data_IF_436294602793
#
_entry.id   IF_436294602793
#
_cell.length_a   1.000
_cell.length_b   1.000
_cell.length_c   1.000
_cell.angle_alpha   90.00
_cell.angle_beta   90.00
_cell.angle_gamma   90.00
#
_symmetry.space_group_name_H-M   'P 1'
#
loop_
_entity.id
_entity.type
_entity.pdbx_description
1 polymer ?
#
# COMPACT_ATOMS: atom_id res chain seq x y z
N UNK A 1 -24.23 8.92 14.88
CA UNK A 1 -23.89 9.94 13.89
C UNK A 1 -22.57 10.96 14.18
N UNK A 2 -22.88 11.69 15.31
CA UNK A 2 -21.75 12.56 15.63
C UNK A 2 -20.08 12.19 15.51
N UNK A 3 -20.10 10.57 16.01
CA UNK A 3 -18.76 10.44 16.43
C UNK A 3 -18.17 9.88 15.01
N UNK A 4 -18.98 9.68 14.03
CA UNK A 4 -18.39 9.02 12.71
C UNK A 4 -17.83 10.50 11.86
N UNK A 5 -18.75 11.41 12.04
CA UNK A 5 -18.51 12.62 11.36
C UNK A 5 -17.42 13.82 11.74
N UNK A 6 -16.90 13.20 13.20
CA UNK A 6 -15.45 13.91 13.86
C UNK A 6 -14.61 12.88 13.24
N UNK A 7 -14.67 11.58 12.84
CA UNK A 7 -13.59 10.90 12.46
C UNK A 7 -13.43 11.01 10.86
N UNK A 8 -14.37 11.70 10.24
CA UNK A 8 -14.32 11.97 8.60
C UNK A 8 -13.57 13.06 8.59
N UNK A 9 -13.96 14.06 9.99
CA UNK A 9 -13.56 15.62 9.86
C UNK A 9 -11.47 15.39 9.97
N UNK A 10 -11.59 14.53 10.98
CA UNK A 10 -10.32 14.38 11.41
C UNK A 10 -9.10 13.37 10.30
N UNK A 11 -10.02 12.70 10.03
CA UNK A 11 -8.84 12.34 8.64
C UNK A 11 -8.83 13.24 7.75
N UNK A 12 -9.89 14.26 7.23
CA UNK A 12 -9.75 14.86 6.30
C UNK A 12 -8.80 16.14 6.42
N UNK A 13 -8.62 16.84 7.91
CA UNK A 13 -7.64 17.86 8.27
C UNK A 13 -6.53 16.89 8.53
N UNK A 14 -5.72 15.89 8.30
CA UNK A 14 -4.86 14.75 8.57
C UNK A 14 -4.55 15.38 6.99
N UNK A 15 -5.00 14.61 6.07
CA UNK A 15 -5.43 14.40 5.11
C UNK A 15 -4.61 15.57 4.29
N UNK A 16 -5.01 16.95 4.21
CA UNK A 16 -5.06 18.02 3.83
C UNK A 16 -3.37 18.22 4.82
N UNK A 17 -3.20 18.36 6.16
CA UNK A 17 -2.32 18.79 6.80
C UNK A 17 -0.92 18.09 6.27
N UNK A 18 -0.73 16.68 6.52
CA UNK A 18 0.19 16.15 5.58
C UNK A 18 0.67 16.50 4.58
N UNK A 19 -0.39 16.36 3.12
CA UNK A 19 -0.11 16.51 1.59
C UNK A 19 0.78 17.80 1.97
N UNK A 20 0.64 19.29 2.86
CA UNK A 20 0.87 20.13 2.19
C UNK A 20 2.17 20.71 3.13
N UNK A 21 2.26 20.35 4.18
CA UNK A 21 3.70 20.02 5.07
C UNK A 21 4.53 19.29 4.98
N UNK A 22 4.55 18.24 4.40
CA UNK A 22 5.52 17.37 4.32
C UNK A 22 6.13 18.33 3.07
N UNK A 23 7.81 18.53 2.94
CA UNK A 23 8.34 18.67 1.48
C UNK A 23 8.21 18.21 0.45
N UNK A 24 8.66 19.17 -0.22
CA UNK A 24 8.55 17.81 -1.92
C UNK A 24 9.45 16.54 -1.60
N UNK A 25 9.13 15.68 -2.20
CA UNK A 25 9.99 14.36 -2.15
C UNK A 25 10.03 13.41 -1.17
N UNK A 26 9.33 14.03 0.37
CA UNK A 26 9.40 12.78 1.07
C UNK A 26 9.13 12.01 1.46
N UNK A 27 8.14 11.88 0.51
CA UNK A 27 7.37 9.97 0.14
C UNK A 27 7.76 9.30 -0.24
N UNK A 28 8.38 8.63 0.20
CA UNK A 28 8.88 7.60 -0.27
C UNK A 28 10.12 7.41 -1.42
N UNK A 29 9.68 6.79 -2.30
CA UNK A 29 10.03 7.19 -3.97
C UNK A 29 9.46 7.63 -4.37
N UNK A 30 8.65 8.67 -3.82
CA UNK A 30 7.67 9.79 -4.52
C UNK A 30 8.35 10.34 -6.18
N UNK A 31 9.39 10.79 -6.06
CA UNK A 31 9.47 11.69 -7.61
C UNK A 31 9.58 10.29 -8.73
N UNK A 32 9.53 9.17 -8.48
CA UNK A 32 9.95 8.01 -9.09
C UNK A 32 8.19 7.80 -9.45
N UNK A 33 7.41 7.70 -8.67
CA UNK A 33 6.05 7.15 -8.50
C UNK A 33 5.47 8.13 -9.22
N UNK A 34 6.09 10.03 -9.10
CA UNK A 34 5.10 11.17 -9.76
C UNK A 34 5.78 10.93 -11.55
N UNK A 35 6.40 10.67 -11.82
CA UNK A 35 7.26 10.01 -13.08
C UNK A 35 6.38 9.51 -14.08
N UNK A 36 5.96 8.53 -13.09
CA UNK A 36 4.98 7.10 -13.58
C UNK A 36 3.43 7.97 -14.35
N UNK A 37 3.09 8.77 -12.85
CA UNK A 37 1.75 9.50 -13.28
C UNK A 37 1.81 10.64 -14.46
N UNK A 38 3.12 11.47 -14.47
CA UNK A 38 3.44 12.07 -15.32
C UNK A 38 3.55 11.60 -16.97
N UNK A 39 4.16 10.72 -16.99
CA UNK A 39 4.02 9.70 -18.31
C UNK A 39 2.68 9.19 -18.76
N UNK A 40 2.02 9.02 -18.04
CA UNK A 40 0.95 8.48 -18.45
C UNK A 40 -0.05 9.56 -18.68
N UNK A 41 -0.32 10.94 -18.09
CA UNK A 41 -0.57 12.13 -18.51
C UNK A 41 -0.29 12.58 -19.43
N UNK A 42 0.85 12.03 -19.96
CA UNK A 42 1.31 12.81 -21.61
C UNK A 42 0.99 12.21 -22.88
N UNK A 43 -0.07 11.14 -22.13
CA UNK A 43 0.13 10.17 -23.27
C UNK A 43 0.74 9.20 -23.67
N UNK A 44 1.92 9.47 -23.01
CA UNK A 44 3.08 8.59 -23.37
C UNK A 44 2.94 7.04 -22.94
N UNK A 45 1.83 6.39 -22.84
CA UNK A 45 1.70 5.05 -22.35
C UNK A 45 2.19 4.38 -21.38
N UNK A 46 1.86 3.37 -21.22
CA UNK A 46 2.49 2.45 -19.60
C UNK A 46 4.17 2.79 -20.04
N UNK A 47 5.25 2.67 -18.76
CA UNK A 47 6.05 3.09 -19.05
C UNK A 47 6.92 1.52 -18.75
N UNK A 48 7.95 1.71 -19.51
CA UNK A 48 8.91 0.38 -19.57
C UNK A 48 10.18 0.53 -18.78
N UNK A 49 10.21 -0.99 -17.95
CA UNK A 49 11.05 -0.84 -16.27
C UNK A 49 12.58 -0.74 -17.00
N UNK A 50 13.35 -1.01 -17.89
CA UNK A 50 14.37 -1.19 -18.55
C UNK A 50 14.82 0.01 -18.93
N UNK A 51 13.43 1.14 -19.52
CA UNK A 51 13.96 2.53 -20.48
C UNK A 51 13.39 3.74 -19.79
N UNK A 52 12.13 3.58 -18.97
CA UNK A 52 11.69 4.54 -18.66
C UNK A 52 12.89 5.68 -17.59
N UNK A 53 11.92 7.42 -17.91
CA UNK A 53 13.17 7.67 -17.39
C UNK A 53 12.39 8.73 -16.43
N UNK A 54 12.74 9.61 -16.00
CA UNK A 54 11.97 10.80 -15.56
C UNK A 54 12.18 11.98 -16.22
N UNK A 55 10.92 12.61 -15.66
CA UNK A 55 11.86 13.84 -17.14
C UNK A 55 12.74 15.12 -16.28
N UNK A 56 13.34 15.72 -17.09
CA UNK A 56 14.59 16.91 -16.51
C UNK A 56 13.67 17.61 -15.88
N UNK A 57 12.29 18.23 -15.83
CA UNK A 57 11.47 18.83 -14.37
C UNK A 57 11.86 17.77 -13.43
N UNK A 58 11.53 16.80 -13.37
CA UNK A 58 11.62 16.17 -11.54
C UNK A 58 12.90 16.25 -11.56
N UNK A 59 13.82 15.34 -12.54
CA UNK A 59 15.15 15.34 -12.20
C UNK A 59 16.10 16.80 -11.78
N UNK A 60 15.67 17.97 -12.07
CA UNK A 60 16.00 19.24 -11.86
C UNK A 60 15.24 19.18 -10.36
N UNK A 61 14.11 18.89 -10.16
CA UNK A 61 13.34 19.19 -8.57
C UNK A 61 14.02 18.34 -8.02
N UNK A 62 14.75 17.40 -7.96
CA UNK A 62 15.30 16.46 -7.01
C UNK A 62 16.98 17.05 -6.68
N UNK A 63 17.42 17.84 -7.64
CA UNK A 63 18.55 18.34 -6.62
C UNK A 63 18.01 19.67 -6.12
N UNK A 64 17.28 20.27 -6.12
CA UNK A 64 16.80 21.71 -5.11
C UNK A 64 16.13 21.49 -3.90
N UNK A 65 15.76 20.04 -4.04
CA UNK A 65 14.71 20.08 -2.49
C UNK A 65 15.70 19.07 -1.91
N UNK A 66 16.02 18.39 -0.19
CA UNK A 66 16.02 17.45 0.33
C UNK A 66 15.39 16.50 -0.17
N UNK A 67 15.94 15.38 -0.12
CA UNK A 67 15.09 14.03 -0.52
C UNK A 67 15.56 13.20 1.01
N UNK A 68 14.26 12.13 0.62
CA UNK A 68 14.42 10.89 1.76
C UNK A 68 15.16 10.03 1.87
N UNK A 69 15.11 9.29 2.84
CA UNK A 69 16.51 8.42 2.47
C UNK A 69 16.37 7.46 1.61
N UNK A 70 15.30 6.73 0.95
CA UNK A 70 15.11 5.75 0.50
C UNK A 70 15.39 6.13 -1.42
N UNK A 71 14.98 7.78 -1.43
CA UNK A 71 15.41 8.66 -2.76
C UNK A 71 17.05 8.56 -2.45
N UNK A 72 17.61 9.27 -2.00
CA UNK A 72 18.71 9.49 -1.17
C UNK A 72 19.91 7.81 -1.87
N UNK A 73 19.63 6.74 -1.09
CA UNK A 73 20.09 5.60 -1.50
C UNK A 73 20.20 5.26 -3.02
N UNK A 74 18.93 5.41 -3.80
CA UNK A 74 19.22 5.49 -5.26
C UNK A 74 19.74 6.55 -5.96
N UNK A 75 20.31 8.17 -5.67
CA UNK A 75 20.81 9.22 -6.27
C UNK A 75 21.23 9.62 -4.91
N UNK A 76 22.71 9.34 -4.61
CA UNK A 76 23.62 9.54 -3.66
C UNK A 76 24.06 11.06 -3.59
N UNK A 77 23.76 11.23 -4.68
CA UNK A 77 24.30 13.06 -5.24
C UNK A 77 23.44 13.91 -4.06
N UNK A 78 22.12 13.71 -3.98
CA UNK A 78 20.92 14.86 -3.14
C UNK A 78 21.09 14.94 -2.08
N UNK A 79 21.07 16.29 -1.83
CA UNK A 79 21.44 16.71 -0.83
C UNK A 79 20.10 15.91 0.58
N UNK A 80 20.95 15.57 1.42
CA UNK A 80 20.06 15.56 2.69
C UNK A 80 19.90 16.02 3.58
N UNK A 81 18.74 15.73 4.63
CA UNK A 81 17.70 16.59 5.38
C UNK A 81 18.66 17.93 6.08
N UNK A 82 19.40 17.19 6.73
CA UNK A 82 20.39 17.69 8.02
C UNK A 82 21.23 19.07 6.72
N UNK A 83 22.00 18.20 5.83
CA UNK A 83 22.74 19.08 5.03
C UNK A 83 21.95 20.26 4.22
N UNK A 84 20.93 20.76 3.85
CA UNK A 84 20.01 21.28 3.37
C UNK A 84 19.29 22.31 4.49
N UNK A 85 18.68 21.73 5.59
CA UNK A 85 18.89 22.71 7.05
C UNK A 85 19.71 23.22 7.56
N UNK A 86 20.72 23.11 6.93
CA UNK A 86 22.30 23.81 7.67
C UNK A 86 22.83 24.42 6.72
N UNK A 87 21.97 24.54 5.36
CA UNK A 87 22.23 26.00 4.60
C UNK A 87 22.00 27.25 5.22
N UNK A 88 22.29 28.37 4.56
CA UNK A 88 22.04 29.89 4.58
C UNK A 88 20.49 29.78 4.30
N UNK A 89 19.36 30.41 4.72
CA UNK A 89 18.12 31.03 4.91
C UNK A 89 18.14 31.67 3.37
N UNK A 90 19.06 32.23 2.78
CA UNK A 90 19.19 33.10 1.28
C UNK A 90 19.04 32.06 0.29
N UNK A 91 20.18 30.74 1.06
CA UNK A 91 20.46 29.85 -0.41
C UNK A 91 19.16 28.77 -0.23
N UNK A 92 18.37 28.17 0.84
CA UNK A 92 17.03 27.83 0.71
C UNK A 92 15.84 27.83 -0.11
N UNK A 93 15.62 29.86 0.35
CA UNK A 93 15.17 30.55 -0.46
C UNK A 93 15.36 30.56 -1.93
N UNK A 94 16.56 30.89 -2.33
CA UNK A 94 16.58 30.88 -3.76
C UNK A 94 16.74 29.02 -4.50
N UNK A 95 16.96 27.75 -3.88
CA UNK A 95 16.95 26.80 -4.28
C UNK A 95 15.39 27.10 -3.92
N UNK A 96 14.23 27.53 -3.40
CA UNK A 96 12.73 27.09 -3.42
C UNK A 96 12.57 28.32 -4.53
N UNK A 97 12.86 29.10 -4.93
CA UNK A 97 12.34 30.11 -6.39
C UNK A 97 12.65 29.27 -7.22
N UNK A 98 14.20 29.00 -7.43
CA UNK A 98 14.24 28.15 -9.04
C UNK A 98 13.47 26.84 -9.22
N UNK A 99 13.06 26.29 -7.73
CA UNK A 99 12.32 25.10 -7.67
C UNK A 99 10.81 25.37 -8.38
N UNK A 100 10.36 26.41 -8.12
CA UNK A 100 9.14 27.16 -8.75
C UNK A 100 8.87 27.43 -9.99
N UNK A 101 10.19 28.44 -10.41
CA UNK A 101 11.11 28.72 -11.48
C UNK A 101 11.09 27.34 -12.73
N UNK A 102 10.96 26.03 -12.31
CA UNK A 102 11.48 24.83 -12.99
C UNK A 102 10.45 25.25 -14.62
N UNK A 103 11.14 25.63 -15.58
CA UNK A 103 10.60 25.56 -16.93
C UNK A 103 9.48 24.32 -17.31
N UNK A 104 8.01 24.59 -17.35
CA UNK A 104 7.09 23.50 -17.65
C UNK A 104 7.15 22.57 -18.66
N UNK A 105 8.14 23.12 -20.12
CA UNK A 105 8.74 22.48 -20.91
C UNK A 105 9.93 21.47 -20.42
N UNK A 106 10.18 21.51 -19.69
CA UNK A 106 11.46 20.17 -18.93
C UNK A 106 10.32 19.07 -18.80
N UNK A 107 9.17 18.63 -18.36
CA UNK A 107 8.24 17.59 -18.55
C UNK A 107 8.13 17.03 -19.37
N UNK A 108 8.27 17.34 -21.25
CA UNK A 108 8.39 16.60 -22.16
C UNK A 108 9.95 16.23 -22.13
N UNK A 109 10.82 16.24 -21.73
CA UNK A 109 12.31 15.92 -21.71
C UNK A 109 12.65 14.79 -21.11
N UNK A 110 13.12 13.62 -21.46
CA UNK A 110 13.55 12.72 -20.43
C UNK A 110 14.89 13.27 -19.99
N UNK A 111 15.64 13.18 -18.81
CA UNK A 111 16.80 13.10 -17.84
C UNK A 111 17.45 11.83 -18.22
N UNK A 112 18.64 12.07 -17.59
CA UNK A 112 19.52 10.43 -17.68
C UNK A 112 18.80 9.53 -16.13
N UNK A 113 18.28 9.96 -15.86
CA UNK A 113 17.40 9.36 -14.51
C UNK A 113 16.73 7.88 -14.71
N UNK A 114 16.54 6.79 -14.50
CA UNK A 114 16.15 5.95 -14.76
C UNK A 114 14.92 5.88 -13.74
N UNK A 115 13.71 5.59 -14.19
CA UNK A 115 12.22 5.37 -13.73
C UNK A 115 12.12 4.07 -13.22
N UNK A 116 12.74 3.48 -12.01
CA UNK A 116 12.79 2.42 -11.30
C UNK A 116 11.44 1.69 -10.94
N UNK A 117 10.73 2.50 -10.61
CA UNK A 117 9.24 2.30 -10.33
C UNK A 117 8.20 2.06 -11.94
N UNK A 118 8.75 2.25 -12.58
CA UNK A 118 8.18 1.98 -14.06
C UNK A 118 7.61 0.63 -14.39
N UNK A 119 7.92 -0.35 -12.79
CA UNK A 119 7.48 -1.88 -13.28
C UNK A 119 6.30 -2.12 -11.98
N UNK A 120 5.84 -1.13 -11.63
CA UNK A 120 4.41 -1.22 -10.92
C UNK A 120 3.54 -1.36 -11.60
N UNK A 121 2.41 -2.21 -11.18
CA UNK A 121 1.20 -1.96 -11.86
C UNK A 121 0.40 -0.88 -11.45
N UNK A 122 -0.26 -0.71 -12.81
CA UNK A 122 -0.87 1.07 -13.96
C UNK A 122 -1.74 1.97 -12.54
N UNK A 123 -2.87 0.96 -11.98
CA UNK A 123 -4.05 1.53 -11.31
C UNK A 123 -4.11 2.78 -10.84
N UNK A 124 -3.21 3.15 -9.76
CA UNK A 124 -2.82 3.98 -8.89
C UNK A 124 -2.42 5.61 -9.91
N UNK A 125 -1.89 5.03 -10.29
CA UNK A 125 -1.68 6.00 -11.61
C UNK A 125 -2.12 6.80 -12.26
N UNK A 126 -2.85 5.84 -13.11
CA UNK A 126 -3.90 6.12 -14.16
C UNK A 126 -5.02 7.00 -13.52
N UNK A 127 -5.29 6.61 -11.96
CA UNK A 127 -6.32 7.52 -11.61
C UNK A 127 -5.53 8.69 -11.42
N UNK A 128 -4.26 8.90 -11.11
CA UNK A 128 -3.42 10.54 -11.04
C UNK A 128 -3.26 11.02 -12.02
N UNK A 129 -3.40 10.55 -13.09
CA UNK A 129 -2.68 10.89 -14.24
C UNK A 129 -3.90 11.90 -15.07
N UNK A 130 -5.00 11.81 -14.86
CA UNK A 130 -6.39 12.57 -15.22
C UNK A 130 -6.19 14.42 -14.44
N UNK A 131 -6.23 13.78 -12.96
CA UNK A 131 -5.78 15.54 -12.41
C UNK A 131 -4.46 16.19 -12.82
N UNK A 132 -3.40 15.05 -12.90
CA UNK A 132 -1.93 15.59 -13.01
C UNK A 132 -2.36 16.29 -14.33
N UNK A 133 -3.16 15.73 -15.75
CA UNK A 133 -3.53 16.60 -17.08
C UNK A 133 -4.00 17.70 -16.84
N UNK A 134 -4.94 17.97 -16.06
CA UNK A 134 -5.59 19.05 -15.85
C UNK A 134 -4.82 20.13 -15.04
N UNK A 135 -3.94 19.78 -13.70
CA UNK A 135 -3.02 20.77 -13.46
C UNK A 135 -1.47 20.82 -14.43
N UNK A 136 -1.27 20.70 -15.57
CA UNK A 136 -0.29 20.97 -16.05
C UNK A 136 0.56 22.27 -16.07
N UNK A 137 -0.44 22.87 -16.37
CA UNK A 137 -0.25 24.29 -16.34
C UNK A 137 0.56 25.19 -15.24
N UNK A 138 0.36 24.35 -13.85
CA UNK A 138 0.62 24.84 -12.38
C UNK A 138 2.33 24.19 -12.21
N UNK A 139 3.27 24.95 -11.49
CA UNK A 139 4.69 24.42 -11.00
C UNK A 139 4.28 23.43 -10.58
N UNK A 140 5.76 22.38 -10.68
CA UNK A 140 5.82 20.60 -10.17
C UNK A 140 4.99 20.91 -8.79
N UNK A 141 5.30 21.66 -7.86
CA UNK A 141 5.48 21.63 -6.48
C UNK A 141 3.65 21.38 -5.96
N UNK A 142 2.82 22.91 -6.50
CA UNK A 142 1.77 22.47 -6.46
C UNK A 142 1.05 21.78 -6.52
N UNK A 143 1.72 20.77 -8.15
CA UNK A 143 1.01 20.06 -8.80
C UNK A 143 0.86 18.69 -8.05
N UNK A 144 2.76 18.53 -6.86
CA UNK A 144 2.16 16.99 -6.51
C UNK A 144 1.75 17.53 -5.05
N UNK A 145 1.10 18.94 -4.69
CA UNK A 145 0.74 19.00 -2.99
C UNK A 145 -0.63 18.55 -3.48
N UNK A 146 -1.27 19.01 -4.83
CA UNK A 146 -3.15 18.95 -5.31
C UNK A 146 -3.04 17.02 -5.39
N UNK A 147 -2.03 16.87 -6.35
CA UNK A 147 -2.51 15.23 -6.32
C UNK A 147 -2.16 14.33 -4.73
N UNK A 148 -1.04 14.83 -3.96
CA UNK A 148 -1.16 14.34 -2.41
C UNK A 148 -2.65 14.47 -2.21
N UNK A 149 -3.37 15.56 -1.96
CA UNK A 149 -4.35 16.00 -1.25
C UNK A 149 -5.80 15.31 -1.73
N UNK A 150 -5.72 15.16 -3.47
CA UNK A 150 -6.56 13.75 -3.88
C UNK A 150 -5.75 12.67 -3.82
N UNK A 151 -5.09 12.07 -3.57
CA UNK A 151 -4.59 11.05 -2.88
C UNK A 151 -4.94 10.72 -1.81
N UNK A 152 -4.97 11.52 -0.54
CA UNK A 152 -4.50 10.98 0.61
C UNK A 152 -6.60 11.43 1.35
N UNK A 153 -7.17 12.26 0.22
CA UNK A 153 -8.46 11.89 0.48
C UNK A 153 -9.34 11.06 0.13
N UNK A 154 -9.10 10.40 -1.10
CA UNK A 154 -10.14 9.66 -1.78
C UNK A 154 -9.54 8.32 -0.88
N UNK A 155 -8.29 7.95 -0.47
CA UNK A 155 -7.74 7.05 0.19
C UNK A 155 -7.75 6.56 1.68
N UNK A 156 -8.22 8.16 2.26
CA UNK A 156 -9.10 8.03 3.87
C UNK A 156 -10.45 7.51 3.58
N UNK A 157 -11.38 8.30 2.63
CA UNK A 157 -12.97 7.97 2.40
C UNK A 157 -12.78 6.51 2.35
N UNK A 158 -12.74 6.18 1.51
CA UNK A 158 -12.22 4.64 0.78
C UNK A 158 -11.88 3.73 2.13
N UNK A 159 -10.92 3.78 2.63
CA UNK A 159 -10.52 3.61 3.81
C UNK A 159 -11.83 3.43 5.05
N UNK A 160 -11.55 4.43 5.29
CA UNK A 160 -12.84 5.06 6.17
C UNK A 160 -14.32 3.80 6.18
N UNK A 161 -14.73 3.66 4.77
CA UNK A 161 -16.09 3.36 4.04
C UNK A 161 -16.15 1.58 4.15
N UNK A 162 -14.49 1.24 3.77
CA UNK A 162 -14.44 0.00 4.10
C UNK A 162 -14.27 -0.46 5.48
N UNK A 163 -13.69 -0.22 6.44
CA UNK A 163 -13.07 -0.47 7.59
C UNK A 163 -14.83 -0.55 8.13
N UNK A 164 -15.53 0.54 7.94
CA UNK A 164 -16.80 0.56 8.97
C UNK A 164 -17.75 -0.73 8.36
N UNK A 165 -17.66 -0.79 6.98
CA UNK A 165 -17.83 -1.76 6.29
C UNK A 165 -17.89 -3.61 6.72
N UNK A 166 -16.47 -3.26 7.45
CA UNK A 166 -15.62 -4.54 7.45
C UNK A 166 -16.27 -4.58 8.69
N UNK A 167 -16.03 -3.75 9.64
CA UNK A 167 -16.65 -4.00 11.10
C UNK A 167 -18.63 -4.04 11.07
N UNK A 168 -18.95 -3.72 10.54
CA UNK A 168 -20.52 -4.14 10.60
C UNK A 168 -20.47 -5.22 10.26
N UNK A 169 -19.65 -6.28 9.04
CA UNK A 169 -20.03 -7.97 8.61
C UNK A 169 -19.24 -7.97 9.69
N UNK A 170 -18.20 -7.91 10.73
CA UNK A 170 -17.69 -8.89 11.67
C UNK A 170 -18.84 -8.47 12.97
N UNK A 171 -19.03 -7.46 13.13
CA UNK A 171 -20.49 -7.40 14.14
C UNK A 171 -19.78 -6.64 15.29
N UNK A 172 -18.27 -5.65 14.93
CA UNK A 172 -18.00 -5.42 16.28
C UNK A 172 -19.22 -4.52 16.61
N UNK A 173 -19.32 -4.07 18.19
CA UNK A 173 -20.21 -3.11 18.16
C UNK A 173 -19.24 -2.12 18.73
N UNK A 174 -20.09 -0.70 18.60
CA UNK A 174 -19.96 0.28 19.08
C UNK A 174 -19.58 0.39 20.54
N UNK A 175 -18.55 1.41 21.19
CA UNK A 175 -17.76 2.20 20.52
C UNK A 175 -15.84 1.43 20.16
N UNK A 176 -16.08 0.00 20.16
CA UNK A 176 -14.83 -0.72 19.89
C UNK A 176 -14.54 0.06 18.03
N UNK A 177 -15.54 -0.44 17.26
CA UNK A 177 -15.31 0.08 15.87
C UNK A 177 -14.91 1.37 15.60
N UNK A 178 -15.46 2.41 16.73
CA UNK A 178 -15.11 4.03 16.38
C UNK A 178 -13.58 4.26 16.99
N UNK A 179 -13.10 3.45 18.08
CA UNK A 179 -11.80 3.59 19.24
C UNK A 179 -11.23 2.44 17.82
N UNK A 180 -11.24 1.91 17.53
CA UNK A 180 -10.12 0.97 16.65
C UNK A 180 -9.93 1.83 15.02
N UNK A 181 -10.88 2.91 14.53
CA UNK A 181 -11.01 3.57 13.22
C UNK A 181 -10.22 4.97 13.65
N UNK A 182 -10.17 5.73 15.29
CA UNK A 182 -9.66 6.59 15.54
C UNK A 182 -7.88 6.09 15.73
N UNK A 183 -7.82 5.07 16.51
CA UNK A 183 -5.98 4.62 16.52
C UNK A 183 -5.66 4.47 15.18
N UNK A 184 -6.20 3.72 13.95
CA UNK A 184 -5.98 3.96 12.24
C UNK A 184 -5.74 5.17 12.23
N UNK A 185 -6.43 6.40 12.43
CA UNK A 185 -6.14 7.40 11.86
C UNK A 185 -4.99 8.09 12.61
N UNK A 186 -4.94 7.75 14.04
CA UNK A 186 -3.74 8.31 14.55
C UNK A 186 -2.46 7.41 14.10
N UNK A 187 -2.10 7.10 13.65
CA UNK A 187 -1.00 5.76 13.43
C UNK A 187 -0.37 7.01 12.05
N UNK A 188 0.82 7.42 12.28
CA UNK A 188 1.07 8.83 11.72
C UNK A 188 1.76 7.96 10.27
N UNK A 189 2.27 6.39 9.97
CA UNK A 189 2.48 5.67 9.01
C UNK A 189 1.41 5.92 7.89
N UNK A 190 -0.03 5.52 8.45
CA UNK A 190 -1.49 6.01 7.66
C UNK A 190 -1.09 7.39 6.80
N UNK A 191 -0.55 8.26 7.27
CA UNK A 191 -0.73 9.39 6.47
C UNK A 191 0.71 9.43 5.86
N UNK A 192 1.66 9.10 5.88
CA UNK A 192 3.20 9.20 5.60
C UNK A 192 2.63 8.35 4.22
N UNK A 193 1.62 7.01 4.07
CA UNK A 193 0.86 6.21 3.33
C UNK A 193 0.31 6.82 2.34
N UNK A 194 -0.62 6.97 2.67
CA UNK A 194 -1.28 7.99 2.10
C UNK A 194 -1.88 9.19 1.28
N UNK A 195 -1.10 10.09 2.06
CA UNK A 195 -0.62 11.28 1.76
C UNK A 195 0.80 11.58 0.95
N UNK A 196 0.96 10.60 -0.05
CA UNK A 196 1.96 10.96 -1.08
C UNK A 196 1.34 10.37 -2.12
N UNK A 197 2.43 10.42 -3.62
CA UNK A 197 1.97 10.15 -4.91
C UNK A 197 2.89 8.65 -5.07
N UNK A 198 1.88 7.80 -4.75
CA UNK A 198 2.91 6.44 -4.99
C UNK A 198 1.21 5.50 -5.05
N UNK A 199 1.64 4.50 -5.06
CA UNK A 199 0.50 3.21 -5.38
C UNK A 199 -0.12 2.83 -4.04
N UNK A 200 0.27 3.31 -2.75
CA UNK A 200 0.04 2.86 -1.80
C UNK A 200 -1.29 3.65 -1.03
N UNK A 201 -1.74 4.85 -1.80
CA UNK A 201 -2.84 5.53 -1.15
C UNK A 201 -4.10 4.89 -1.55
N UNK A 202 -3.86 3.94 -2.57
CA UNK A 202 -5.10 2.87 -3.13
C UNK A 202 -4.96 1.46 -3.01
N UNK A 203 -3.15 1.19 -2.69
CA UNK A 203 -3.36 -0.18 -1.84
C UNK A 203 -3.86 -0.41 -0.27
N UNK A 204 -3.80 0.17 0.34
CA UNK A 204 -4.53 0.11 1.66
C UNK A 204 -6.08 0.42 1.51
N UNK A 205 -6.37 1.16 1.09
CA UNK A 205 -7.91 1.08 1.18
C UNK A 205 -8.82 0.00 0.31
N UNK A 206 -8.40 -0.35 -0.67
CA UNK A 206 -8.32 -1.60 -1.56
C UNK A 206 -7.89 -3.13 -0.94
N UNK A 207 -6.90 -3.17 0.09
CA UNK A 207 -7.05 -4.00 0.86
C UNK A 207 -8.34 -4.53 1.77
N UNK A 208 -8.67 -3.32 2.65
CA UNK A 208 -9.95 -3.28 3.21
C UNK A 208 -11.39 -3.74 2.23
N UNK A 209 -11.15 -3.17 1.28
CA UNK A 209 -12.38 -3.90 0.40
C UNK A 209 -12.37 -5.29 0.22
N UNK A 210 -11.13 -5.93 -0.68
CA UNK A 210 -10.95 -7.27 -0.52
C UNK A 210 -11.17 -7.73 0.73
N UNK A 211 -11.06 -7.61 1.78
CA UNK A 211 -11.12 -7.85 2.85
C UNK A 211 -13.02 -8.41 3.22
N UNK A 212 -13.39 -7.25 3.20
CA UNK A 212 -14.80 -7.04 2.94
C UNK A 212 -15.45 -7.66 1.67
N UNK A 213 -15.30 -7.40 0.38
CA UNK A 213 -15.45 -8.77 -0.41
C UNK A 213 -15.70 -10.34 -0.18
N UNK A 214 -14.60 -10.77 0.07
CA UNK A 214 -13.93 -12.18 0.34
C UNK A 214 -15.20 -12.41 1.68
N UNK A 215 -15.02 -11.74 2.62
CA UNK A 215 -16.00 -12.05 3.72
C UNK A 215 -17.77 -12.03 3.20
N UNK A 216 -17.88 -11.26 2.46
CA UNK A 216 -19.36 -11.35 1.88
C UNK A 216 -19.00 -12.46 0.91
N UNK A 217 -18.30 -12.82 0.25
CA UNK A 217 -17.98 -14.03 -0.45
C UNK A 217 -18.02 -15.78 0.40
N UNK A 218 -17.65 -15.60 1.61
CA UNK A 218 -17.88 -16.63 2.65
C UNK A 218 -19.07 -16.61 3.26
N UNK A 219 -19.95 -15.33 3.38
CA UNK A 219 -20.79 -15.64 4.57
C UNK A 219 -21.91 -16.04 2.96
N UNK A 220 -22.29 -15.55 2.22
CA UNK A 220 -23.37 -15.29 0.80
C UNK A 220 -23.03 -15.66 -0.39
N UNK A 221 -22.28 -17.04 -0.61
CA UNK A 221 -22.13 -17.38 -2.03
C UNK A 221 -22.64 -17.33 -2.92
N UNK A 222 -22.40 -16.67 -4.38
CA UNK A 222 -23.09 -16.45 -5.01
C UNK A 222 -22.19 -15.60 -6.77
N UNK A 223 -23.12 -15.60 -7.87
CA UNK A 223 -22.31 -15.14 -8.90
C UNK A 223 -21.75 -13.34 -8.44
N UNK A 224 -22.72 -12.94 -7.88
CA UNK A 224 -22.41 -11.31 -7.46
C UNK A 224 -21.45 -11.34 -6.82
N UNK A 225 -21.57 -11.93 -5.77
CA UNK A 225 -20.27 -11.59 -4.42
C UNK A 225 -18.89 -12.60 -5.15
N UNK A 226 -18.45 -13.46 -5.99
CA UNK A 226 -17.57 -13.99 -6.78
C UNK A 226 -16.92 -12.72 -7.73
N UNK A 227 -18.02 -12.01 -8.55
CA UNK A 227 -17.69 -11.08 -9.03
C UNK A 227 -17.03 -9.83 -8.79
N UNK A 228 -18.20 -9.48 -7.68
CA UNK A 228 -17.34 -8.41 -6.26
C UNK A 228 -15.79 -8.70 -5.82
N UNK A 229 -15.73 -9.89 -5.73
CA UNK A 229 -14.63 -10.47 -5.06
C UNK A 229 -13.33 -10.24 -5.88
N UNK A 230 -13.45 -10.81 -6.93
CA UNK A 230 -12.95 -11.02 -8.51
C UNK A 230 -12.14 -9.43 -8.72
N UNK A 231 -13.25 -8.44 -8.43
CA UNK A 231 -12.98 -6.77 -8.81
C UNK A 231 -12.16 -6.35 -7.98
N UNK A 232 -12.57 -6.26 -6.88
CA UNK A 232 -11.69 -6.30 -6.02
C UNK A 232 -10.73 -6.66 -5.58
N UNK A 233 -9.75 -7.48 -5.80
CA UNK A 233 -8.78 -8.01 -6.05
C UNK A 233 -8.14 -8.55 -6.79
N UNK A 234 -8.59 -8.29 -8.61
CA UNK A 234 -8.29 -8.00 -9.37
C UNK A 234 -7.84 -5.83 -9.37
N UNK A 235 -8.50 -5.06 -8.77
CA UNK A 235 -7.92 -3.88 -8.45
C UNK A 235 -7.31 -4.13 -7.41
N UNK A 236 -6.60 -4.76 -6.73
CA UNK A 236 -5.84 -4.90 -5.87
C UNK A 236 -4.61 -5.25 -6.81
N UNK A 237 -4.60 -6.22 -7.47
CA UNK A 237 -3.47 -6.47 -8.13
C UNK A 237 -2.65 -5.51 -9.26
N UNK A 238 -3.79 -4.68 -9.80
CA UNK A 238 -3.34 -3.63 -10.62
C UNK A 238 -2.73 -2.38 -9.79
N UNK A 239 -2.73 -2.83 -8.74
CA UNK A 239 -2.32 -1.66 -8.01
C UNK A 239 -0.62 -2.47 -7.44
N UNK A 240 -1.23 -3.53 -6.62
CA UNK A 240 0.25 -3.75 -6.06
C UNK A 240 0.18 -4.88 -6.25
N UNK A 241 1.30 -5.57 -6.65
CA UNK A 241 1.76 -6.98 -7.00
C UNK A 241 1.87 -8.09 -5.31
N UNK A 242 1.90 -7.14 -4.41
CA UNK A 242 1.11 -7.98 -3.06
C UNK A 242 0.05 -8.52 -3.07
N UNK A 243 -0.85 -8.00 -3.38
CA UNK A 243 -2.26 -8.70 -3.01
C UNK A 243 -2.30 -10.22 -4.35
N UNK A 244 -0.87 -10.63 -4.80
CA UNK A 244 -0.53 -11.57 -4.98
C UNK A 244 -1.38 -13.16 -3.95
N UNK A 245 -0.59 -12.12 -2.48
CA UNK A 245 -1.12 -12.80 -1.15
C UNK A 245 -2.18 -13.42 -0.39
N UNK A 246 -3.25 -12.62 -1.34
CA UNK A 246 -4.82 -12.67 -1.33
C UNK A 246 -5.05 -13.98 -2.08
N UNK A 247 -4.64 -14.40 -3.36
CA UNK A 247 -5.32 -15.23 -3.88
C UNK A 247 -4.95 -16.77 -3.63
N UNK A 248 -4.05 -17.01 -2.42
CA UNK A 248 -4.21 -18.61 -2.06
C UNK A 248 -5.19 -17.78 -0.71
N UNK A 249 -5.74 -17.14 -0.33
CA UNK A 249 -7.01 -16.92 0.56
C UNK A 249 -8.14 -17.19 -0.14
N UNK A 250 -7.96 -16.38 -1.47
CA UNK A 250 -9.55 -16.55 -1.92
C UNK A 250 -9.56 -17.79 -2.89
N UNK A 251 -8.58 -18.87 -3.08
CA UNK A 251 -8.37 -20.19 -3.16
C UNK A 251 -8.69 -21.16 -2.46
N UNK A 252 -8.17 -20.71 -1.45
CA UNK A 252 -8.63 -21.69 0.15
C UNK A 252 -9.80 -21.28 0.56
N UNK A 253 -10.67 -20.58 0.64
CA UNK A 253 -11.79 -20.16 1.13
C UNK A 253 -12.86 -21.20 0.15
N UNK A 254 -12.57 -20.60 -1.19
CA UNK A 254 -13.40 -21.55 -2.06
C UNK A 254 -13.58 -23.21 -1.97
N UNK A 255 -12.01 -23.56 -2.09
CA UNK A 255 -11.96 -25.23 -1.81
C UNK A 255 -12.41 -25.34 -0.55
N UNK A 256 -12.31 -25.36 0.49
CA UNK A 256 -12.71 -25.91 1.84
C UNK A 256 -14.23 -25.84 1.97
N UNK A 257 -14.76 -24.63 1.38
CA UNK A 257 -16.31 -24.25 1.18
C UNK A 257 -16.40 -25.38 0.21
N UNK A 258 -15.39 -26.01 -0.99
CA UNK A 258 -16.24 -26.57 -2.43
C UNK A 258 -17.29 -25.53 -3.37
N UNK A 259 -16.57 -24.48 -3.18
CA UNK A 259 -17.67 -23.07 -4.13
C UNK A 259 -16.50 -23.21 -5.26
N UNK A 260 -16.73 -24.48 -6.09
CA UNK A 260 -16.08 -24.27 -7.25
C UNK A 260 -16.67 -23.40 -8.42
N UNK A 261 -18.19 -23.33 -8.49
CA UNK A 261 -18.63 -21.84 -9.97
C UNK A 261 -18.06 -20.89 -8.98
N UNK A 262 -17.87 -20.51 -7.59
CA UNK A 262 -17.80 -19.05 -7.51
C UNK A 262 -15.72 -19.36 -7.81
N UNK A 263 -14.93 -20.14 -7.60
CA UNK A 263 -13.60 -20.54 -7.95
C UNK A 263 -13.49 -19.92 -9.63
N UNK A 264 -14.50 -20.24 -10.52
CA UNK A 264 -14.40 -20.68 -11.71
C UNK A 264 -14.60 -18.77 -12.15
N UNK A 265 -15.78 -18.55 -11.78
CA UNK A 265 -16.25 -16.84 -12.35
C UNK A 265 -14.99 -16.40 -11.43
N UNK A 266 -14.27 -16.28 -10.38
CA UNK A 266 -13.60 -15.54 -10.05
C UNK A 266 -12.30 -15.45 -10.78
N UNK A 267 -11.83 -16.87 -11.02
CA UNK A 267 -10.60 -16.98 -11.66
C UNK A 267 -10.75 -16.49 -13.32
N UNK A 268 -11.58 -16.32 -13.67
CA UNK A 268 -11.98 -15.70 -15.51
C UNK A 268 -12.13 -13.87 -15.31
N UNK A 269 -12.38 -13.92 -13.96
CA UNK A 269 -12.61 -12.50 -14.17
C UNK A 269 -11.10 -11.72 -13.38
N UNK A 270 -10.35 -12.37 -12.62
CA UNK A 270 -9.06 -12.08 -12.63
C UNK A 270 -8.40 -12.47 -13.68
N UNK A 271 -8.04 -12.92 -14.19
CA UNK A 271 -7.56 -13.22 -15.70
C UNK A 271 -7.58 -12.64 -16.78
N UNK A 272 -8.74 -12.25 -16.68
CA UNK A 272 -9.15 -11.04 -17.72
C UNK A 272 -9.04 -9.76 -16.98
N UNK A 273 -9.32 -9.28 -16.36
CA UNK A 273 -8.99 -7.28 -15.81
C UNK A 273 -7.12 -7.87 -15.16
N UNK A 274 -6.27 -8.43 -15.15
CA UNK A 274 -5.16 -8.62 -13.92
C UNK A 274 -4.18 -9.19 -14.93
N UNK A 275 -4.75 -10.50 -15.82
CA UNK A 275 -3.75 -11.27 -16.34
C UNK A 275 -3.43 -10.66 -17.53
N UNK A 276 -3.30 -9.42 -18.56
CA UNK A 276 -2.88 -8.97 -19.28
C UNK A 276 -1.46 -7.95 -18.93
N UNK A 277 -1.57 -7.68 -17.50
CA UNK A 277 -0.59 -6.77 -17.31
C UNK A 277 0.97 -8.13 -16.56
N UNK A 278 0.00 -9.09 -15.87
CA UNK A 278 1.21 -9.92 -15.32
C UNK A 278 1.67 -10.69 -16.56
N UNK A 279 0.96 -11.28 -17.63
CA UNK A 279 1.39 -11.65 -19.16
C UNK A 279 2.46 -10.70 -19.60
N UNK A 280 2.07 -9.05 -19.67
CA UNK A 280 3.05 -8.20 -20.13
C UNK A 280 4.54 -8.86 -19.91
N UNK A 281 4.09 -8.54 -18.33
CA UNK A 281 5.85 -8.62 -17.40
C UNK A 281 6.25 -9.83 -17.50
N UNK A 282 6.00 -11.17 -18.17
CA UNK A 282 6.48 -12.36 -18.62
C UNK A 282 6.91 -12.46 -19.54
N UNK A 283 6.08 -12.03 -20.57
CA UNK A 283 6.79 -11.63 -21.86
C UNK A 283 8.21 -10.83 -21.91
N UNK A 284 8.32 -9.38 -21.58
CA UNK A 284 8.69 -8.76 -21.47
C UNK A 284 10.27 -8.39 -20.36
N UNK A 285 9.88 -9.23 -19.09
CA UNK A 285 11.07 -8.86 -18.03
C UNK A 285 11.16 -10.67 -18.03
N UNK A 286 10.69 -11.74 -18.03
CA UNK A 286 10.71 -13.07 -17.91
C UNK A 286 10.32 -13.69 -16.11
N UNK A 287 9.48 -12.46 -16.09
CA UNK A 287 9.25 -12.47 -14.57
C UNK A 287 8.01 -11.86 -14.02
N UNK A 288 7.14 -12.55 -13.61
CA UNK A 288 5.68 -12.45 -13.15
C UNK A 288 5.26 -11.36 -12.69
N UNK A 289 6.13 -10.56 -11.83
CA UNK A 289 5.98 -9.45 -11.22
C UNK A 289 6.23 -8.12 -11.56
N UNK A 290 7.59 -8.30 -12.55
CA UNK A 290 8.28 -7.29 -13.06
C UNK A 290 9.38 -6.57 -11.95
N UNK A 291 8.69 -6.63 -10.44
CA UNK A 291 9.95 -6.09 -9.72
C UNK A 291 10.93 -6.69 -9.85
N UNK A 292 11.64 -5.82 -9.01
CA UNK A 292 13.66 -5.23 -8.44
C UNK A 292 13.80 -6.76 -8.29
N UNK A 293 13.38 -7.52 -7.43
CA UNK A 293 13.66 -8.63 -6.56
C UNK A 293 13.41 -9.93 -7.21
N UNK A 294 12.54 -9.65 -8.00
CA UNK A 294 12.05 -10.97 -8.96
C UNK A 294 13.21 -10.87 -10.34
N UNK A 295 13.82 -9.74 -10.84
CA UNK A 295 14.35 -9.40 -11.86
C UNK A 295 15.98 -10.08 -11.37
N UNK A 296 15.97 -9.73 -10.15
CA UNK A 296 17.22 -10.08 -9.20
C UNK A 296 17.42 -11.21 -9.48
N UNK A 297 16.62 -12.40 -9.37
CA UNK A 297 16.34 -13.84 -9.53
C UNK A 297 16.56 -14.43 -8.42
N UNK A 298 16.02 -13.78 -7.15
CA UNK A 298 15.58 -14.25 -5.82
C UNK A 298 14.44 -15.02 -5.87
N UNK A 299 14.80 -16.26 -6.25
CA UNK A 299 13.87 -17.59 -6.34
C UNK A 299 13.85 -18.47 -4.26
N UNK A 300 12.71 -19.05 -4.82
CA UNK A 300 12.33 -19.77 -3.52
C UNK A 300 13.37 -21.39 -2.60
N UNK A 301 14.10 -21.67 -3.40
CA UNK A 301 15.05 -21.93 -2.97
C UNK A 301 16.53 -21.11 -2.16
N UNK A 302 16.78 -20.27 -2.27
CA UNK A 302 17.50 -18.79 -2.37
C UNK A 302 16.85 -18.25 -0.54
N UNK A 303 15.50 -18.16 -0.92
CA UNK A 303 14.45 -17.60 0.35
C UNK A 303 14.54 -18.44 1.69
N UNK A 304 14.69 -19.63 0.85
CA UNK A 304 14.81 -20.95 1.88
C UNK A 304 15.99 -21.32 2.75
N UNK A 305 17.13 -21.39 1.96
CA UNK A 305 18.28 -21.28 1.95
C UNK A 305 18.76 -20.13 3.28
N UNK A 306 18.17 -19.41 3.04
CA UNK A 306 18.62 -17.31 3.92
C UNK A 306 17.49 -17.45 4.85
N UNK A 307 16.42 -17.87 4.99
CA UNK A 307 15.46 -17.86 6.40
C UNK A 307 15.78 -18.46 7.44
N UNK A 308 16.33 -19.06 7.55
CA UNK A 308 17.22 -19.30 9.00
C UNK A 308 18.26 -18.79 9.56
N UNK A 309 18.83 -17.90 8.79
CA UNK A 309 19.56 -17.24 9.38
C UNK A 309 19.43 -15.73 9.26
N UNK A 310 18.46 -15.49 9.49
CA UNK A 310 17.71 -14.12 9.88
C UNK A 310 17.34 -13.81 10.99
N UNK A 311 17.23 -12.48 11.50
CA UNK A 311 17.28 -12.63 13.08
C UNK A 311 15.46 -12.23 13.02
N UNK A 312 14.60 -12.60 13.16
CA UNK A 312 13.29 -12.56 13.23
C UNK A 312 12.92 -12.13 14.25
N UNK A 313 13.26 -12.06 15.18
CA UNK A 313 12.72 -11.24 16.83
C UNK A 313 12.92 -9.22 16.15
N UNK A 314 14.43 -9.39 15.42
CA UNK A 314 14.56 -8.16 15.11
C UNK A 314 13.70 -7.68 14.35
N UNK A 315 13.62 -8.22 13.11
CA UNK A 315 12.80 -7.80 11.40
C UNK A 315 10.98 -7.62 12.18
N UNK A 316 10.49 -8.93 13.23
CA UNK A 316 9.16 -8.32 13.59
C UNK A 316 9.38 -7.51 14.28
N UNK A 317 9.95 -6.86 15.64
CA UNK A 317 10.14 -5.80 16.13
C UNK A 317 10.04 -4.85 15.48
N UNK A 318 11.40 -4.42 14.30
CA UNK A 318 11.26 -3.20 13.58
C UNK A 318 10.15 -3.05 12.80
N UNK A 319 9.21 -4.23 11.87
CA UNK A 319 8.44 -3.69 11.06
C UNK A 319 7.21 -3.57 11.41
N UNK A 320 7.02 -3.49 13.13
CA UNK A 320 6.07 -3.51 14.40
C UNK A 320 6.12 -1.91 14.37
N UNK A 321 7.37 -1.42 14.50
CA UNK A 321 7.88 0.12 14.27
C UNK A 321 7.69 0.69 13.69
N UNK A 322 7.98 0.42 12.12
CA UNK A 322 7.81 0.98 11.18
C UNK A 322 6.71 1.09 10.78
N UNK A 323 5.59 0.00 11.11
CA UNK A 323 4.06 0.26 11.11
C UNK A 323 3.76 1.23 11.49
N UNK A 324 3.59 1.65 12.84
CA UNK A 324 3.70 2.60 13.90
C UNK A 324 3.88 3.75 13.50
N UNK A 325 5.24 3.99 12.88
CA UNK A 325 6.27 5.34 12.74
C UNK A 325 7.00 5.43 11.50
N UNK A 326 6.87 6.52 10.72
CA UNK A 326 7.72 6.78 9.55
C UNK A 326 8.90 7.16 10.07
N UNK A 327 9.61 7.52 11.26
CA UNK A 327 10.85 7.80 11.46
C UNK A 327 11.86 7.38 10.84
N UNK A 328 12.67 6.59 9.76
CA UNK A 328 13.31 6.08 9.61
C UNK A 328 13.55 6.86 8.06
N UNK A 329 12.56 7.56 7.87
CA UNK A 329 12.14 7.94 6.42
C UNK A 329 11.62 9.11 6.28
N UNK A 330 11.38 10.10 7.17
CA UNK A 330 11.19 11.39 7.55
C UNK A 330 12.28 12.32 7.85
N UNK A 331 12.15 13.17 7.68
CA UNK A 331 13.12 14.79 8.15
C UNK A 331 12.67 14.75 9.46
N UNK A 332 11.64 14.45 10.05
CA UNK A 332 11.33 14.70 11.24
C UNK A 332 11.02 13.06 12.20
N UNK A 333 12.32 13.19 12.73
CA UNK A 333 12.05 11.27 13.68
C UNK A 333 12.80 11.71 15.26
N UNK A 334 11.64 10.93 16.08
CA UNK A 334 12.06 10.49 17.62
C UNK A 334 13.32 9.78 17.98
N UNK A 335 13.99 10.44 18.87
CA UNK A 335 14.81 8.86 19.61
C UNK A 335 14.66 7.97 19.56
N UNK A 336 15.46 6.74 18.99
CA UNK A 336 15.21 5.60 19.29
C UNK A 336 14.97 4.85 20.54
N UNK A 337 14.52 5.46 21.45
CA UNK A 337 14.41 5.27 22.98
C UNK A 337 12.44 5.71 22.78
N UNK A 338 12.29 6.65 22.45
CA UNK A 338 10.96 6.68 22.39
C UNK A 338 10.04 6.11 21.54
N UNK A 339 10.44 5.85 20.14
CA UNK A 339 10.17 4.92 19.12
C UNK A 339 10.05 3.47 19.88
N UNK A 340 10.76 3.28 20.71
CA UNK A 340 10.96 2.16 21.39
C UNK A 340 10.16 1.96 22.16
N UNK A 341 9.68 2.89 22.89
CA UNK A 341 8.61 2.87 24.14
C UNK A 341 7.11 3.06 23.62
N UNK A 342 6.55 3.89 22.13
CA UNK A 342 6.17 3.99 21.43
C UNK A 342 5.22 2.56 20.69
N UNK A 343 6.30 1.57 20.77
CA UNK A 343 5.91 0.40 20.38
C UNK A 343 5.90 -0.41 20.73
N UNK A 344 6.87 -0.80 22.04
CA UNK A 344 5.93 -1.22 23.84
C UNK A 344 5.10 -1.26 24.02
N UNK A 345 4.91 -0.09 24.11
CA UNK A 345 3.34 0.06 24.61
C UNK A 345 1.99 0.06 23.97
N UNK A 346 2.25 -0.07 22.35
CA UNK A 346 1.25 0.04 21.75
C UNK A 346 1.34 -1.82 21.29
N UNK A 347 2.54 -2.47 21.98
CA UNK A 347 2.26 -4.06 21.90
C UNK A 347 1.22 -4.36 22.91
N UNK A 348 1.65 -3.91 23.97
CA UNK A 348 1.22 -3.80 25.41
C UNK A 348 -0.13 -3.69 25.50
N UNK A 349 -0.83 -2.60 25.07
CA UNK A 349 -2.00 -2.13 24.71
C UNK A 349 -2.75 -3.32 23.85
N UNK A 350 -2.24 -4.13 22.58
CA UNK A 350 -2.82 -5.21 21.98
C UNK A 350 -2.84 -5.73 22.36
N UNK A 351 -1.77 -6.65 23.38
CA UNK A 351 -1.52 -7.95 24.13
C UNK A 351 -2.97 -7.47 25.53
N UNK A 352 -2.81 -6.74 25.82
CA UNK A 352 -4.19 -6.77 27.07
C UNK A 352 -5.20 -6.25 26.39
N UNK A 353 -5.73 -5.78 24.84
CA UNK A 353 -7.15 -6.07 24.16
C UNK A 353 -7.41 -7.73 24.09
N UNK A 354 -6.42 -8.04 23.70
CA UNK A 354 -6.42 -9.28 23.13
C UNK A 354 -6.99 -10.47 24.29
N UNK A 355 -6.26 -10.43 26.01
CA UNK A 355 -6.67 -10.76 26.90
C UNK A 355 -7.63 -10.62 27.53
N UNK A 356 -8.02 -9.40 27.19
CA UNK A 356 -9.62 -8.54 27.63
C UNK A 356 -10.67 -9.60 27.21
N UNK A 357 -9.92 -9.84 25.48
CA UNK A 357 -11.52 -10.56 25.00
C UNK A 357 -11.46 -11.91 25.46
N UNK A 358 -10.39 -12.66 25.92
CA UNK A 358 -10.08 -13.74 26.37
C UNK A 358 -10.83 -14.30 27.76
N UNK A 359 -11.16 -13.33 28.36
CA UNK A 359 -11.61 -13.33 29.68
C UNK A 359 -13.53 -13.40 29.62
N UNK A 360 -13.80 -13.15 28.17
CA UNK A 360 -14.80 -12.41 28.13
C UNK A 360 -16.08 -12.97 27.18
N UNK A 361 -15.37 -14.04 25.64
CA UNK A 361 -15.61 -13.84 24.79
C UNK A 361 -15.58 -15.47 24.36
N UNK A 362 -16.47 -16.69 24.60
CA UNK A 362 -16.48 -17.61 24.28
C UNK A 362 -15.79 -18.02 22.87
N UNK A 363 -14.82 -18.96 22.68
CA UNK A 363 -13.80 -18.41 21.50
C UNK A 363 -14.34 -19.21 20.44
N UNK A 364 -15.64 -18.49 19.52
CA UNK A 364 -15.81 -19.07 18.41
C UNK A 364 -14.95 -19.18 17.54
N UNK A 365 -14.01 -18.15 17.23
CA UNK A 365 -12.91 -18.40 15.94
C UNK A 365 -11.87 -19.74 16.28
N UNK A 366 -11.42 -19.88 17.34
CA UNK A 366 -10.38 -21.34 17.53
C UNK A 366 -11.26 -22.11 17.40
N UNK A 367 -12.67 -22.02 17.95
CA UNK A 367 -13.58 -23.49 17.81
C UNK A 367 -13.91 -23.87 16.51
N UNK A 368 -13.98 -22.96 15.57
CA UNK A 368 -14.10 -23.07 13.92
C UNK A 368 -12.86 -23.91 13.03
N UNK A 369 -11.52 -23.43 13.50
CA UNK A 369 -10.68 -24.32 13.38
C UNK A 369 -10.32 -25.38 14.40
N UNK A 370 -10.44 -25.56 15.17
CA UNK A 370 -10.22 -26.69 15.91
C UNK A 370 -11.72 -27.49 15.03
N UNK A 371 -12.52 -27.46 15.35
CA UNK A 371 -13.90 -27.61 14.32
C UNK A 371 -13.70 -28.45 13.08
N UNK A 372 -12.58 -27.07 12.23
CA UNK A 372 -12.38 -27.82 10.75
C UNK A 372 -11.34 -28.84 10.83
N UNK A 373 -10.57 -29.00 11.97
CA UNK A 373 -9.48 -29.72 12.10
C UNK A 373 -10.12 -31.24 12.67
N UNK A 374 -10.95 -31.10 13.55
CA UNK A 374 -11.62 -32.65 14.10
C UNK A 374 -13.04 -32.92 12.60
N UNK A 375 -13.26 -32.51 11.80
CA UNK A 375 -14.04 -32.88 10.62
C UNK A 375 -13.41 -33.30 9.73
N UNK A 376 -11.98 -32.25 9.46
CA UNK A 376 -10.78 -33.23 8.90
C UNK A 376 -10.11 -34.14 9.20
N UNK A 377 -10.46 -34.91 10.30
CA UNK A 377 -10.28 -36.21 11.18
C UNK A 377 -10.76 -37.07 10.57
N UNK A 378 -12.49 -36.86 10.97
CA UNK A 378 -13.57 -37.51 10.39
C UNK A 378 -13.67 -38.39 9.40
N UNK A 379 -13.15 -37.09 8.34
CA UNK A 379 -13.64 -37.13 6.67
C UNK A 379 -12.12 -37.96 6.62
N UNK A 380 -10.65 -38.39 7.14
CA UNK A 380 -10.02 -38.51 6.77
C UNK A 380 -9.91 -40.21 7.15
N UNK A 381 -10.61 -40.65 8.61
CA UNK A 381 -10.98 -41.89 9.08
C UNK A 381 -12.04 -42.41 8.36
N UNK A 382 -12.95 -41.67 7.50
CA UNK A 382 -13.98 -42.05 7.07
C UNK A 382 -13.73 -42.38 5.65
N UNK A 383 -12.67 -41.79 4.94
CA UNK A 383 -11.74 -42.08 3.92
C UNK A 383 -10.73 -42.86 4.13
N UNK A 384 -10.37 -43.58 4.90
CA UNK A 384 -9.41 -44.51 5.27
C UNK A 384 -10.55 -46.14 5.38
N UNK A 385 -11.25 -46.33 5.98
CA UNK A 385 -12.77 -47.11 5.86
C UNK A 385 -13.22 -47.07 4.78
N UNK A 386 -13.48 -46.59 4.06
CA UNK A 386 -14.15 -46.66 2.55
C UNK A 386 -12.85 -47.19 1.06
N UNK A 387 -11.42 -47.00 1.71
CA UNK A 387 -10.54 -47.97 0.80
C UNK A 387 -10.43 -49.40 1.76
N UNK A 388 -10.92 -49.93 2.72
CA UNK A 388 -10.67 -51.21 3.04
C UNK A 388 -11.45 -52.33 2.64
N UNK A 389 -12.68 -51.70 2.67
CA UNK A 389 -13.94 -52.62 2.31
C UNK A 389 -14.05 -52.38 0.45
#
# INVERSE_FOLDING_TARGET
MKARLLLIAYALVNAVLYSVLLPLWEGFDEPFHFAYVQQLSDGQGLPDARTARLSREVGASILLTPASQAVKQNLPQVTSYTQYFSWPVSRRSEARRRLRDIPTELRWQPSELLNYEAHQPPLAYTLLAAPERLLARFSLPVRVAMLRIIAAVAGSLLLLSGAERLFSQLEIPDPYGTVALFCLLSCQMMWATLAHIGNDWLAVPIAVWALVALNVLGKSPGRRSAAVAAVALAAGLLTKAYFLSFVPLLVGLCVVRRRWHELAITSVILCGLAGPWYARNLVRYGVLTGTQEARAGVDLPTVLRVAPTVDWPAVVWSSVRVSLWTGNNSFSTFSANTLNLITATSLAALLLWVASRHATAEWSWWFCWARGLTLWREASQRWRSAWRS
#
